data_IF_981811767885
#
_entry.id   IF_981811767885
#
_cell.length_a   1.000
_cell.length_b   1.000
_cell.length_c   1.000
_cell.angle_alpha   90.00
_cell.angle_beta   90.00
_cell.angle_gamma   90.00
#
_symmetry.space_group_name_H-M   'P 1'
#
loop_
_entity.id
_entity.type
_entity.pdbx_description
1 polymer ?
#
# COMPACT_ATOMS: atom_id res chain seq x y z
N UNK A 1 -23.45 -6.83 57.19
CA UNK A 1 -21.79 -7.02 57.10
C UNK A 1 -22.03 -8.90 56.33
N UNK A 2 -22.58 -9.79 56.95
CA UNK A 2 -22.17 -11.09 56.10
C UNK A 2 -22.30 -11.31 54.60
N UNK A 3 -23.06 -10.53 54.01
CA UNK A 3 -23.91 -10.52 52.57
C UNK A 3 -22.79 -10.01 51.85
N UNK A 4 -21.85 -8.80 52.47
CA UNK A 4 -20.68 -8.27 51.59
C UNK A 4 -19.74 -9.22 51.43
N UNK A 5 -19.23 -9.98 51.97
CA UNK A 5 -18.66 -10.88 52.18
C UNK A 5 -18.08 -12.08 51.29
N UNK A 6 -19.74 -13.04 51.15
CA UNK A 6 -20.11 -13.62 50.56
C UNK A 6 -19.87 -13.21 48.80
N UNK A 7 -20.87 -12.17 48.61
CA UNK A 7 -20.93 -11.97 47.25
C UNK A 7 -19.15 -11.53 46.98
N UNK A 8 -18.31 -11.07 47.62
CA UNK A 8 -16.72 -11.17 47.43
C UNK A 8 -16.32 -12.26 46.73
N UNK A 9 -16.39 -13.26 47.91
CA UNK A 9 -15.69 -14.95 47.73
C UNK A 9 -15.99 -15.07 46.36
N UNK A 10 -17.53 -14.87 45.94
CA UNK A 10 -18.67 -15.40 45.17
C UNK A 10 -17.72 -14.61 43.54
N UNK A 11 -17.26 -13.72 43.66
CA UNK A 11 -16.53 -13.42 42.58
C UNK A 11 -15.14 -13.32 42.07
N UNK A 12 -14.74 -13.63 43.25
CA UNK A 12 -12.95 -13.75 43.18
C UNK A 12 -13.18 -14.99 42.92
N UNK A 13 -14.17 -16.39 43.16
CA UNK A 13 -13.94 -17.67 42.71
C UNK A 13 -14.56 -17.49 41.25
N UNK A 14 -15.70 -16.80 40.98
CA UNK A 14 -15.53 -16.96 39.70
C UNK A 14 -14.65 -16.49 38.50
N UNK A 15 -13.57 -15.01 39.33
CA UNK A 15 -12.72 -14.69 38.18
C UNK A 15 -11.85 -15.74 38.44
N UNK A 16 -11.62 -16.53 39.31
CA UNK A 16 -10.47 -17.04 38.84
C UNK A 16 -10.98 -18.99 38.27
N UNK A 17 -12.35 -18.77 38.56
CA UNK A 17 -12.53 -20.12 37.33
C UNK A 17 -12.31 -19.92 35.82
N UNK A 18 -13.00 -18.32 35.88
CA UNK A 18 -12.35 -17.41 34.11
C UNK A 18 -11.08 -18.25 33.93
N UNK A 19 -10.18 -17.25 34.92
CA UNK A 19 -8.71 -17.34 34.88
C UNK A 19 -8.53 -18.94 34.30
N UNK A 20 -8.88 -20.07 35.29
CA UNK A 20 -8.35 -21.32 34.63
C UNK A 20 -9.10 -21.89 33.69
N UNK A 21 -10.43 -22.02 33.25
CA UNK A 21 -10.95 -21.96 32.20
C UNK A 21 -10.66 -21.63 30.54
N UNK A 22 -10.30 -20.44 30.48
CA UNK A 22 -10.36 -19.27 29.93
C UNK A 22 -9.11 -18.54 29.63
N UNK A 23 -7.69 -18.81 30.07
CA UNK A 23 -6.66 -18.00 30.26
C UNK A 23 -6.66 -16.90 28.89
N UNK A 24 -7.23 -17.18 27.74
CA UNK A 24 -7.16 -16.31 26.98
C UNK A 24 -7.64 -14.95 27.02
N UNK A 25 -8.75 -14.64 28.10
CA UNK A 25 -10.04 -13.26 28.40
C UNK A 25 -8.78 -12.43 29.25
N UNK A 26 -7.46 -12.51 29.49
CA UNK A 26 -6.63 -11.91 30.31
C UNK A 26 -4.86 -12.17 29.81
N UNK A 27 -4.99 -12.62 28.86
CA UNK A 27 -3.60 -12.35 28.53
C UNK A 27 -3.58 -11.10 27.22
N UNK A 28 -2.23 -10.39 27.33
CA UNK A 28 -1.77 -9.34 26.20
C UNK A 28 -2.44 -9.83 25.12
N UNK A 29 -3.55 -8.87 24.25
CA UNK A 29 -3.84 -9.10 23.16
C UNK A 29 -2.60 -10.07 22.26
N UNK A 30 -2.32 -11.09 21.81
CA UNK A 30 -1.66 -11.69 21.18
C UNK A 30 -2.35 -12.17 19.85
N UNK A 31 -1.59 -12.16 18.36
CA UNK A 31 -2.17 -13.09 16.92
C UNK A 31 -2.89 -14.25 17.66
N UNK A 32 -4.83 -14.07 16.92
CA UNK A 32 -5.15 -15.66 17.08
C UNK A 32 -4.22 -16.38 16.88
N UNK A 33 -4.38 -17.58 17.33
CA UNK A 33 -3.52 -19.00 17.38
C UNK A 33 -4.03 -19.49 16.05
N UNK A 34 -5.14 -19.28 15.14
CA UNK A 34 -5.17 -19.80 13.48
C UNK A 34 -5.45 -18.09 12.52
N UNK A 35 -4.68 -17.20 13.16
CA UNK A 35 -4.45 -16.30 12.10
C UNK A 35 -3.01 -16.79 11.36
N UNK A 36 -3.51 -17.43 10.30
CA UNK A 36 -2.57 -17.85 9.32
C UNK A 36 -1.97 -16.66 8.31
N UNK A 37 -2.10 -15.39 8.27
CA UNK A 37 -1.69 -14.41 7.63
C UNK A 37 -0.23 -13.83 8.54
N UNK A 38 -0.16 -13.90 9.46
CA UNK A 38 0.60 -13.40 10.76
C UNK A 38 1.00 -11.92 10.03
N UNK A 39 0.61 -11.26 9.17
CA UNK A 39 1.11 -10.37 8.92
C UNK A 39 1.59 -8.96 9.53
N UNK A 40 3.23 -9.28 9.30
CA UNK A 40 3.96 -8.50 10.60
C UNK A 40 4.74 -7.62 9.16
N UNK A 41 4.59 -6.31 9.04
CA UNK A 41 5.28 -5.48 8.03
C UNK A 41 6.63 -4.66 8.73
N UNK A 42 6.71 -4.96 10.35
CA UNK A 42 7.85 -4.74 11.26
C UNK A 42 9.14 -5.51 10.22
N UNK A 43 9.22 -6.68 9.50
CA UNK A 43 10.02 -7.50 8.87
C UNK A 43 10.32 -7.20 7.83
N UNK A 44 9.31 -6.28 6.91
CA UNK A 44 9.67 -6.27 5.55
C UNK A 44 10.86 -4.91 5.39
N UNK A 45 11.90 -4.88 5.30
CA UNK A 45 12.89 -3.81 5.10
C UNK A 45 13.06 -3.25 4.27
N UNK A 46 12.97 -1.87 4.31
CA UNK A 46 12.78 -0.87 3.54
C UNK A 46 14.33 -0.03 3.71
N UNK A 47 15.12 0.66 3.51
CA UNK A 47 16.23 1.43 3.43
C UNK A 47 16.14 2.41 3.92
N UNK A 48 15.28 3.41 3.24
CA UNK A 48 14.50 4.43 3.42
C UNK A 48 14.68 4.81 5.22
N UNK A 49 14.28 3.87 5.77
CA UNK A 49 13.48 3.62 7.53
C UNK A 49 14.53 3.70 8.32
N UNK A 50 15.84 3.29 8.21
CA UNK A 50 17.12 2.74 8.85
C UNK A 50 17.28 3.96 9.88
N UNK A 51 16.96 5.32 9.54
CA UNK A 51 17.43 6.45 10.42
C UNK A 51 15.99 7.21 11.29
N UNK A 52 14.29 6.42 11.08
CA UNK A 52 13.50 6.99 11.17
C UNK A 52 13.17 6.15 12.23
N UNK A 53 13.27 6.15 13.74
CA UNK A 53 13.00 5.37 14.61
C UNK A 53 11.41 5.32 14.93
N UNK A 54 11.16 3.80 14.75
CA UNK A 54 9.78 3.26 15.15
C UNK A 54 9.83 2.25 15.91
N UNK A 55 8.12 1.93 16.47
CA UNK A 55 8.38 0.40 16.70
C UNK A 55 7.24 -0.18 16.47
N UNK A 56 6.74 -1.62 16.54
CA UNK A 56 6.02 -2.48 16.18
C UNK A 56 4.61 -1.96 16.72
N UNK A 57 3.62 -2.04 16.10
CA UNK A 57 2.37 -1.99 16.78
C UNK A 57 1.70 -3.32 16.52
N UNK A 58 1.23 -3.96 17.09
CA UNK A 58 0.10 -4.79 16.48
C UNK A 58 -1.25 -4.34 16.66
N UNK A 59 -2.23 -4.40 15.70
CA UNK A 59 -3.46 -3.91 15.61
C UNK A 59 -4.70 -4.68 16.24
N UNK A 60 -5.40 -3.83 17.33
CA UNK A 60 -6.42 -4.37 17.71
C UNK A 60 -7.78 -4.32 17.42
N UNK A 61 -8.79 -5.55 17.96
CA UNK A 61 -9.44 -5.30 17.29
C UNK A 61 -10.83 -4.05 17.33
N UNK A 62 -10.68 -3.46 18.37
CA UNK A 62 -11.34 -1.70 18.76
C UNK A 62 -10.19 -0.67 17.97
N UNK A 63 -9.01 -1.08 17.40
CA UNK A 63 -8.74 0.10 16.85
C UNK A 63 -8.79 0.11 15.30
N UNK A 64 -8.03 1.41 14.86
CA UNK A 64 -7.88 1.49 13.09
C UNK A 64 -6.63 2.61 13.62
N UNK A 65 -6.22 3.07 11.63
CA UNK A 65 -5.69 4.07 11.88
C UNK A 65 -5.85 5.35 12.05
N UNK A 66 -7.79 5.85 11.81
CA UNK A 66 -8.07 6.96 12.27
C UNK A 66 -8.52 7.12 13.94
N UNK A 67 -8.60 5.65 14.48
CA UNK A 67 -8.90 5.62 15.86
C UNK A 67 -7.54 5.36 16.78
N UNK A 68 -6.55 4.90 16.25
CA UNK A 68 -5.33 5.11 16.60
C UNK A 68 -4.30 7.17 16.17
N UNK A 69 -4.58 7.30 15.54
CA UNK A 69 -3.27 8.62 14.50
C UNK A 69 -4.32 10.04 14.41
N UNK A 70 -5.51 9.53 14.64
CA UNK A 70 -6.56 11.00 14.51
C UNK A 70 -5.95 11.54 12.83
N UNK A 71 -6.08 12.42 13.06
CA UNK A 71 -5.99 13.10 11.80
C UNK A 71 -4.58 12.59 11.09
N UNK A 72 -3.57 12.46 11.45
CA UNK A 72 -2.59 11.83 11.19
C UNK A 72 -2.39 10.79 10.69
N UNK A 73 -3.56 9.47 10.90
CA UNK A 73 -3.32 8.30 9.89
C UNK A 73 -2.86 8.17 8.64
N UNK A 74 -2.93 9.34 7.57
CA UNK A 74 -2.22 9.46 6.44
C UNK A 74 -0.97 9.04 6.32
N UNK A 75 -0.41 9.54 7.26
CA UNK A 75 1.05 9.66 7.34
C UNK A 75 1.64 8.37 7.82
N UNK A 76 0.77 7.70 8.94
CA UNK A 76 1.19 6.19 9.33
C UNK A 76 1.12 5.32 7.99
N UNK A 77 -0.15 5.43 7.57
CA UNK A 77 -0.81 4.63 6.22
C UNK A 77 0.80 4.70 5.05
N UNK A 78 0.97 6.01 4.30
CA UNK A 78 1.91 6.22 3.82
C UNK A 78 3.56 5.75 4.16
N UNK A 79 3.64 5.51 5.66
CA UNK A 79 5.27 5.12 5.77
C UNK A 79 5.09 3.72 5.85
N UNK A 80 3.62 2.96 5.82
CA UNK A 80 3.44 1.77 5.89
C UNK A 80 3.06 0.88 4.37
N UNK A 81 2.78 2.34 3.53
CA UNK A 81 2.93 2.13 2.43
C UNK A 81 1.12 1.08 2.11
N UNK A 82 0.30 1.33 2.69
CA UNK A 82 -0.98 0.56 3.57
C UNK A 82 -1.99 1.37 3.18
N UNK A 83 -2.96 1.11 3.16
CA UNK A 83 -4.52 1.55 2.92
C UNK A 83 -5.55 0.77 4.24
N UNK A 84 -6.33 1.65 4.35
CA UNK A 84 -7.20 1.30 5.68
C UNK A 84 -7.78 0.46 5.88
N UNK A 85 -8.09 -0.42 4.68
CA UNK A 85 -8.58 -1.82 4.13
C UNK A 85 -7.86 -2.89 4.85
N UNK A 86 -6.09 -2.31 4.74
CA UNK A 86 -5.72 -3.81 5.08
C UNK A 86 -4.52 -3.33 5.97
N UNK A 87 -4.93 -2.49 6.97
CA UNK A 87 -5.12 -2.19 8.64
C UNK A 87 -5.84 -2.88 8.93
N UNK A 88 -5.42 -4.03 9.62
CA UNK A 88 -6.68 -4.82 10.30
C UNK A 88 -6.51 -5.51 11.58
N UNK A 89 -7.21 -5.74 12.39
CA UNK A 89 -7.11 -6.30 13.36
C UNK A 89 -6.18 -7.84 13.42
N UNK A 90 -5.07 -7.78 14.15
CA UNK A 90 -4.10 -9.60 14.09
C UNK A 90 -2.88 -8.94 13.41
N UNK A 91 -2.89 -7.82 12.04
CA UNK A 91 -1.17 -7.36 11.70
C UNK A 91 -0.51 -6.65 12.68
N UNK A 92 0.75 -6.42 12.11
CA UNK A 92 1.65 -5.72 13.01
C UNK A 92 2.22 -4.64 11.56
N UNK A 93 1.66 -3.20 12.43
CA UNK A 93 2.44 -1.90 11.68
C UNK A 93 3.80 -1.24 12.35
N UNK A 94 4.56 -0.61 11.44
CA UNK A 94 5.51 0.62 12.15
C UNK A 94 4.90 1.41 12.62
N UNK A 95 5.00 2.24 13.51
CA UNK A 95 4.76 3.31 14.32
C UNK A 95 5.79 3.60 14.79
N UNK A 96 5.95 5.21 14.00
CA UNK A 96 7.35 6.12 14.12
C UNK A 96 7.03 6.24 15.53
N UNK A 97 8.51 6.55 16.65
CA UNK A 97 8.36 7.21 17.69
C UNK A 97 7.90 9.14 18.05
N UNK A 98 8.20 9.44 16.64
CA UNK A 98 7.75 10.86 16.47
C UNK A 98 7.23 10.78 15.09
N UNK A 99 5.60 11.27 15.05
CA UNK A 99 4.85 10.99 13.87
C UNK A 99 5.37 12.41 12.98
N UNK A 100 6.03 13.76 13.47
CA UNK A 100 6.45 14.87 12.70
C UNK A 100 7.71 14.11 11.97
N UNK A 101 8.19 13.55 12.09
CA UNK A 101 9.74 12.48 11.14
C UNK A 101 8.81 11.96 9.96
N UNK A 102 7.81 11.73 10.03
CA UNK A 102 7.36 11.03 8.45
C UNK A 102 6.04 12.24 8.08
N UNK A 103 6.38 13.30 8.75
CA UNK A 103 4.74 14.21 7.95
C UNK A 103 4.73 13.82 6.53
N UNK A 104 5.78 14.67 6.04
CA UNK A 104 6.39 14.90 4.48
C UNK A 104 7.68 13.73 3.65
N UNK A 105 7.49 12.56 4.41
CA UNK A 105 8.76 11.34 4.03
C UNK A 105 8.49 10.91 2.80
N UNK A 106 9.27 10.69 2.13
CA UNK A 106 9.55 10.28 0.82
C UNK A 106 11.16 9.11 0.67
N UNK A 107 11.17 8.07 0.11
CA UNK A 107 12.17 7.96 0.12
C UNK A 107 13.14 8.27 -1.34
N UNK A 108 12.29 8.76 -1.87
CA UNK A 108 12.73 8.89 -3.87
C UNK A 108 13.20 10.91 -3.10
N UNK A 109 14.67 11.13 -3.91
CA UNK A 109 15.45 12.06 -3.97
C UNK A 109 14.58 13.35 -4.22
N UNK A 110 14.49 14.75 -3.80
CA UNK A 110 13.93 15.62 -4.04
C UNK A 110 14.46 15.83 -6.01
N UNK A 111 15.79 15.94 -5.89
CA UNK A 111 15.82 15.66 -7.21
C UNK A 111 17.19 14.58 -7.92
N UNK A 112 16.11 14.08 -8.84
CA UNK A 112 16.79 13.15 -9.65
C UNK A 112 17.44 13.72 -11.13
N UNK A 113 18.92 13.08 -11.33
CA UNK A 113 19.70 13.85 -12.44
C UNK A 113 19.38 13.24 -13.47
N UNK A 114 19.37 11.55 -13.70
CA UNK A 114 18.81 11.00 -14.48
C UNK A 114 17.23 11.59 -15.49
N UNK A 115 16.68 12.07 -14.56
CA UNK A 115 15.12 13.02 -15.21
C UNK A 115 15.51 14.34 -15.64
N UNK A 116 16.58 15.06 -15.75
CA UNK A 116 16.64 16.05 -16.10
C UNK A 116 16.44 16.65 -17.60
N UNK A 117 16.78 15.67 -18.56
CA UNK A 117 16.38 15.85 -19.78
C UNK A 117 15.32 15.70 -20.10
N UNK A 118 14.30 15.22 -19.34
CA UNK A 118 12.59 14.86 -19.41
C UNK A 118 12.04 15.98 -19.00
N UNK A 119 10.96 16.33 -19.67
CA UNK A 119 9.64 17.47 -19.39
C UNK A 119 9.61 16.74 -18.25
N UNK A 120 9.00 15.21 -18.53
CA UNK A 120 7.69 14.05 -17.37
C UNK A 120 9.03 12.94 -17.07
N UNK A 121 9.00 12.63 -16.00
CA UNK A 121 9.93 11.50 -15.79
C UNK A 121 9.32 10.56 -14.54
N UNK A 122 8.68 9.56 -14.58
CA UNK A 122 8.06 8.62 -13.47
C UNK A 122 9.37 7.33 -12.87
N UNK A 123 9.29 7.58 -11.70
CA UNK A 123 10.52 6.47 -10.99
C UNK A 123 10.08 5.55 -10.49
N UNK A 124 10.14 4.79 -10.32
CA UNK A 124 9.61 3.66 -9.75
C UNK A 124 10.90 2.59 -9.05
N UNK A 125 10.83 2.56 -7.67
CA UNK A 125 11.21 2.01 -6.47
C UNK A 125 11.10 0.91 -6.05
N UNK A 126 10.97 -0.38 -6.21
CA UNK A 126 10.82 -1.40 -6.29
C UNK A 126 11.14 -1.59 -4.77
N UNK A 127 12.38 -1.47 -4.46
CA UNK A 127 13.26 -1.37 -2.94
C UNK A 127 12.40 -1.06 -2.07
N UNK A 128 11.48 0.16 -2.51
CA UNK A 128 11.34 1.35 -1.51
C UNK A 128 9.47 1.36 -1.13
N UNK A 129 9.07 0.45 -2.32
CA UNK A 129 7.97 0.33 -2.84
C UNK A 129 7.38 1.65 -3.07
N UNK A 130 7.82 2.83 -4.22
CA UNK A 130 7.56 3.84 -3.94
C UNK A 130 7.52 4.54 -5.57
N UNK A 131 6.75 4.74 -5.91
CA UNK A 131 6.56 5.96 -6.92
C UNK A 131 7.03 7.41 -6.99
N UNK A 132 8.10 8.16 -7.71
CA UNK A 132 7.95 9.61 -8.29
C UNK A 132 8.07 10.27 -9.54
N UNK A 133 6.80 11.04 -8.98
CA UNK A 133 6.69 12.05 -10.50
C UNK A 133 7.86 12.83 -10.57
N UNK A 134 8.26 13.27 -11.33
CA UNK A 134 9.72 14.32 -11.74
C UNK A 134 9.29 15.26 -13.21
N UNK A 135 9.80 16.78 -12.93
CA UNK A 135 10.04 17.31 -14.53
C UNK A 135 11.07 17.99 -14.31
N UNK A 136 11.59 17.65 -15.20
CA UNK A 136 13.05 18.41 -14.94
C UNK A 136 14.31 18.31 -14.35
N UNK A 137 13.98 16.52 -13.69
CA UNK A 137 14.73 15.93 -12.56
C UNK A 137 14.43 16.73 -11.48
N UNK A 138 12.91 17.73 -11.00
CA UNK A 138 12.54 18.23 -9.56
C UNK A 138 11.19 17.43 -9.14
N UNK A 139 11.85 16.33 -8.48
CA UNK A 139 10.38 15.90 -7.84
C UNK A 139 9.23 16.81 -7.65
N UNK A 140 8.00 16.32 -8.32
CA UNK A 140 6.63 16.89 -8.04
C UNK A 140 5.44 16.59 -6.73
N UNK A 141 5.64 15.29 -6.72
CA UNK A 141 4.98 14.67 -5.87
C UNK A 141 5.68 13.01 -5.83
N UNK A 142 5.66 12.19 -4.91
CA UNK A 142 5.41 11.16 -4.76
C UNK A 142 4.89 10.45 -4.35
N UNK A 143 4.50 9.01 -3.76
CA UNK A 143 3.24 8.28 -2.91
C UNK A 143 3.94 6.65 -2.83
N UNK A 144 3.44 5.97 -2.17
CA UNK A 144 3.57 4.34 -1.74
C UNK A 144 2.82 3.79 -3.36
N UNK A 145 3.87 3.22 -3.75
CA UNK A 145 3.74 1.90 -4.70
C UNK A 145 3.98 0.71 -4.40
N UNK A 146 2.50 -0.68 -5.18
CA UNK A 146 2.94 -1.79 -4.66
C UNK A 146 3.44 -2.30 -6.39
N UNK A 147 4.34 -3.04 -6.35
CA UNK A 147 4.68 -3.54 -7.37
C UNK A 147 4.53 -5.13 -7.10
N UNK A 148 4.94 -5.89 -8.31
CA UNK A 148 4.99 -7.59 -8.43
C UNK A 148 5.53 -7.97 -7.32
N UNK A 149 5.07 -9.29 -6.72
CA UNK A 149 5.70 -10.17 -5.98
C UNK A 149 6.76 -11.09 -6.11
N UNK A 150 7.51 -12.15 -5.76
CA UNK A 150 7.98 -12.93 -6.11
C UNK A 150 7.36 -13.60 -7.13
N UNK A 151 8.25 -14.24 -8.13
CA UNK A 151 7.72 -14.79 -9.24
C UNK A 151 7.03 -14.13 -10.11
N UNK A 152 6.46 -13.02 -10.01
CA UNK A 152 6.10 -11.97 -11.03
C UNK A 152 6.05 -10.49 -10.86
N UNK A 153 7.23 -10.28 -10.65
CA UNK A 153 8.03 -9.04 -10.11
C UNK A 153 7.68 -8.00 -11.48
N UNK A 154 8.08 -6.87 -11.09
CA UNK A 154 7.54 -5.76 -11.76
C UNK A 154 9.10 -5.72 -13.15
N UNK A 155 8.87 -5.85 -13.98
CA UNK A 155 10.17 -5.66 -15.09
C UNK A 155 11.11 -4.45 -14.48
N UNK A 156 12.28 -4.56 -14.64
CA UNK A 156 13.30 -3.66 -13.93
C UNK A 156 13.40 -3.24 -15.29
N UNK A 157 14.10 -1.84 -15.56
CA UNK A 157 14.44 -1.03 -17.36
C UNK A 157 14.18 0.37 -17.13
N UNK A 158 14.10 0.72 -18.48
CA UNK A 158 13.68 2.19 -18.75
C UNK A 158 12.58 2.28 -19.63
N UNK A 159 11.42 2.23 -19.78
CA UNK A 159 10.05 2.47 -20.11
C UNK A 159 9.86 3.50 -20.97
N UNK A 160 8.63 3.87 -21.97
CA UNK A 160 7.76 4.56 -22.10
C UNK A 160 6.25 4.57 -21.65
N UNK A 161 5.75 5.63 -21.55
CA UNK A 161 4.07 5.70 -21.41
C UNK A 161 3.78 5.62 -22.62
N UNK A 162 2.68 4.87 -23.29
CA UNK A 162 2.42 4.37 -24.53
C UNK A 162 0.67 4.56 -24.69
N UNK A 163 0.19 4.15 -23.66
CA UNK A 163 -1.50 4.43 -23.58
C UNK A 163 -2.01 4.46 -22.18
N UNK A 164 -2.93 4.94 -21.79
CA UNK A 164 -3.70 5.45 -20.95
C UNK A 164 -5.27 4.81 -20.80
N UNK A 165 -5.85 4.59 -19.81
CA UNK A 165 -7.37 4.14 -20.00
C UNK A 165 -7.73 4.37 -18.29
N UNK A 166 -9.19 5.48 -18.57
CA UNK A 166 -9.24 5.79 -17.29
C UNK A 166 -10.27 4.56 -16.77
N UNK A 167 -10.90 3.74 -17.27
CA UNK A 167 -11.77 2.95 -17.13
C UNK A 167 -11.68 1.36 -17.32
N UNK A 168 -10.20 1.40 -17.14
CA UNK A 168 -9.40 -0.14 -17.75
C UNK A 168 -9.79 -1.43 -16.97
N UNK A 169 -10.02 -2.53 -17.04
CA UNK A 169 -9.99 -4.01 -16.58
C UNK A 169 -9.20 -4.59 -16.76
N UNK A 170 -8.52 -5.66 -15.77
CA UNK A 170 -7.88 -6.45 -16.17
C UNK A 170 -8.60 -7.93 -17.27
N UNK A 171 -7.64 -8.13 -18.47
CA UNK A 171 -8.09 -9.21 -18.75
C UNK A 171 -7.68 -10.61 -18.56
N UNK A 172 -6.89 -10.93 -17.49
CA UNK A 172 -6.48 -11.61 -16.52
C UNK A 172 -7.34 -12.12 -15.56
N UNK A 173 -7.40 -11.21 -14.76
CA UNK A 173 -7.80 -11.09 -13.19
C UNK A 173 -9.08 -11.23 -13.09
N UNK A 174 -10.15 -11.68 -12.42
CA UNK A 174 -11.27 -11.31 -11.91
C UNK A 174 -11.45 -10.58 -10.57
N UNK A 175 -12.37 -9.87 -10.22
CA UNK A 175 -12.77 -10.14 -8.62
C UNK A 175 -12.56 -11.02 -7.65
N UNK A 176 -12.15 -10.98 -6.35
CA UNK A 176 -11.91 -11.85 -5.44
C UNK A 176 -13.62 -12.64 -5.51
N UNK A 177 -14.69 -12.21 -5.94
CA UNK A 177 -16.00 -12.90 -5.55
C UNK A 177 -16.24 -13.67 -6.77
N UNK A 178 -15.46 -13.53 -7.95
CA UNK A 178 -15.74 -14.23 -9.18
C UNK A 178 -16.71 -13.23 -9.81
N UNK A 179 -17.47 -12.40 -9.60
CA UNK A 179 -18.35 -11.79 -10.35
C UNK A 179 -18.20 -10.46 -11.64
N UNK A 180 -17.14 -10.03 -11.59
CA UNK A 180 -16.53 -9.16 -12.80
C UNK A 180 -14.94 -8.90 -12.83
N UNK A 181 -14.12 -8.41 -13.73
CA UNK A 181 -13.15 -8.43 -13.88
C UNK A 181 -12.32 -7.34 -12.88
N UNK A 182 -11.00 -7.37 -12.63
CA UNK A 182 -10.51 -6.95 -11.70
C UNK A 182 -10.24 -5.44 -12.12
N UNK A 183 -10.48 -4.38 -11.43
CA UNK A 183 -11.00 -3.17 -12.06
C UNK A 183 -9.73 -2.14 -11.69
N UNK A 184 -9.20 -1.48 -12.93
CA UNK A 184 -7.46 -0.77 -12.84
C UNK A 184 -7.71 0.10 -13.20
N UNK A 185 -8.66 1.19 -12.53
CA UNK A 185 -8.75 2.72 -12.74
C UNK A 185 -7.22 3.62 -13.08
N UNK A 186 -7.58 4.40 -13.80
CA UNK A 186 -6.88 5.70 -14.18
C UNK A 186 -5.03 4.95 -14.76
N UNK A 187 -5.64 4.23 -15.54
CA UNK A 187 -4.59 2.95 -15.97
C UNK A 187 -3.27 3.58 -17.02
N UNK A 188 -2.15 3.36 -16.49
CA UNK A 188 -1.04 4.22 -17.69
C UNK A 188 -0.14 2.82 -17.72
N UNK A 189 -0.61 2.60 -19.38
CA UNK A 189 0.36 1.20 -19.93
C UNK A 189 1.90 1.90 -19.94
N UNK A 190 3.06 1.34 -19.41
CA UNK A 190 4.61 1.32 -19.60
C UNK A 190 5.02 0.07 -20.51
N UNK A 191 4.77 -0.85 -20.50
CA UNK A 191 5.04 -2.04 -21.22
C UNK A 191 4.24 -2.79 -21.65
N UNK A 192 4.23 -3.77 -22.86
CA UNK A 192 3.97 -4.83 -23.28
C UNK A 192 4.92 -6.36 -23.20
N UNK A 193 5.15 -7.10 -22.66
CA UNK A 193 6.10 -8.05 -22.66
C UNK A 193 5.74 -9.19 -24.19
N UNK A 194 6.50 -9.70 -24.39
CA UNK A 194 6.63 -10.23 -25.81
C UNK A 194 5.50 -11.67 -26.44
N UNK A 195 5.02 -12.13 -24.63
CA UNK A 195 3.84 -12.56 -24.68
C UNK A 195 2.75 -12.29 -24.86
N UNK A 196 2.29 -10.62 -24.82
CA UNK A 196 1.66 -9.82 -25.03
C UNK A 196 0.90 -9.39 -23.53
N UNK A 197 1.82 -9.41 -22.62
CA UNK A 197 1.16 -8.66 -21.40
C UNK A 197 1.56 -7.55 -21.35
N UNK A 198 0.26 -6.88 -20.94
CA UNK A 198 0.47 -5.35 -20.51
C UNK A 198 0.44 -5.11 -19.31
N UNK A 199 1.90 -4.38 -19.14
CA UNK A 199 2.05 -4.13 -17.13
C UNK A 199 1.71 -2.56 -17.41
N UNK A 200 0.78 -2.45 -16.48
CA UNK A 200 0.05 -0.83 -16.01
C UNK A 200 0.56 -0.75 -14.67
N UNK A 201 0.28 1.06 -14.57
CA UNK A 201 0.17 1.52 -13.38
C UNK A 201 -1.26 1.92 -13.09
N UNK A 202 -1.98 1.67 -12.26
CA UNK A 202 -3.21 1.75 -11.47
C UNK A 202 -3.81 2.14 -9.99
N UNK A 203 -5.10 2.24 -10.07
CA UNK A 203 -5.85 2.32 -8.36
C UNK A 203 -5.62 0.78 -8.25
N UNK A 204 -5.11 0.94 -7.30
CA UNK A 204 -5.55 -0.77 -5.98
C UNK A 204 -5.67 -0.74 -4.85
N UNK A 205 -5.72 -1.62 -4.47
CA UNK A 205 -5.43 -1.68 -2.73
C UNK A 205 -3.86 -1.63 -2.35
N UNK A 206 -3.76 -1.35 -1.11
CA UNK A 206 -2.34 -1.62 -0.48
C UNK A 206 -1.94 -2.20 0.73
N UNK A 207 -1.53 -3.56 0.66
CA UNK A 207 -1.21 -4.08 1.44
C UNK A 207 0.27 -4.12 2.24
N UNK A 208 1.16 -2.86 2.05
CA UNK A 208 2.00 -2.62 2.68
C UNK A 208 3.65 -3.63 2.15
N UNK A 209 3.07 -4.27 1.06
CA UNK A 209 4.37 -4.93 0.55
C UNK A 209 4.20 -5.28 -0.89
N UNK A 210 5.47 -5.55 -1.55
CA UNK A 210 4.76 -6.20 -2.89
C UNK A 210 4.00 -7.25 -3.39
N UNK A 211 2.75 -7.53 -3.77
CA UNK A 211 1.68 -8.37 -3.80
C UNK A 211 0.60 -7.94 -5.37
N UNK A 212 1.31 -7.33 -6.92
CA UNK A 212 0.99 -7.93 -7.69
C UNK A 212 1.55 -8.57 -8.83
N UNK A 213 0.95 -9.12 -9.66
CA UNK A 213 1.14 -9.63 -10.73
C UNK A 213 1.81 -9.04 -11.63
N UNK A 214 2.69 -8.21 -11.64
CA UNK A 214 3.71 -7.61 -12.17
C UNK A 214 3.29 -5.92 -12.31
N UNK A 215 1.88 -5.37 -12.48
CA UNK A 215 1.57 -4.15 -12.58
C UNK A 215 1.85 -3.52 -11.56
N UNK A 216 2.28 -2.09 -11.15
CA UNK A 216 1.85 -1.53 -10.42
C UNK A 216 1.05 -0.16 -9.77
N UNK A 217 1.02 -0.39 -8.47
CA UNK A 217 -0.49 -0.69 -7.50
C UNK A 217 -0.30 0.84 -6.81
N UNK A 218 -1.17 1.48 -7.01
CA UNK A 218 -1.25 3.21 -6.48
C UNK A 218 -2.89 3.11 -5.74
N UNK A 219 -2.46 3.73 -4.42
CA UNK A 219 -3.75 3.93 -3.77
C UNK A 219 -5.38 4.52 -4.23
N UNK A 220 -6.22 4.73 -4.41
CA UNK A 220 -7.28 4.99 -4.85
C UNK A 220 -9.06 4.28 -4.30
N UNK A 221 -8.67 5.31 -3.35
CA UNK A 221 -9.78 4.97 -2.13
C UNK A 221 -11.51 5.53 -2.98
N UNK A 222 -11.72 5.90 -4.52
CA UNK A 222 -12.84 5.82 -4.91
C UNK A 222 -13.10 4.67 -5.62
N UNK A 223 -12.11 4.07 -6.33
CA UNK A 223 -12.09 2.96 -6.71
C UNK A 223 -12.54 1.42 -6.00
N UNK A 224 -11.54 1.86 -4.46
CA UNK A 224 -12.06 0.96 -3.22
C UNK A 224 -13.35 0.64 -2.63
N UNK A 225 -13.94 2.17 -2.69
CA UNK A 225 -15.20 2.38 -2.17
C UNK A 225 -16.19 2.05 -3.35
N UNK A 226 -16.29 1.99 -4.93
CA UNK A 226 -17.08 1.60 -5.61
C UNK A 226 -17.00 -0.20 -5.61
N UNK A 227 -15.94 -0.55 -5.60
CA UNK A 227 -15.61 -2.18 -5.63
C UNK A 227 -15.95 -3.24 -4.41
N UNK A 228 -15.76 -1.87 -3.40
CA UNK A 228 -15.62 -2.78 -1.91
C UNK A 228 -16.40 -2.47 -1.07
N UNK A 229 -17.26 -1.21 -1.34
CA UNK A 229 -17.88 -0.43 -0.29
C UNK A 229 -17.58 0.09 0.92
N UNK A 230 -16.49 0.24 0.84
CA UNK A 230 -15.30 1.04 1.67
C UNK A 230 -13.71 1.69 0.88
N UNK A 231 -13.28 3.01 1.52
CA UNK A 231 -13.59 3.81 2.99
C UNK A 231 -15.67 3.91 2.23
N UNK A 232 -16.13 4.51 3.09
CA UNK A 232 -17.42 5.31 3.25
C UNK A 232 -17.12 6.91 2.57
N UNK A 233 -16.12 7.33 3.58
CA UNK A 233 -15.27 9.03 2.57
C UNK A 233 -13.88 8.53 1.98
N UNK A 234 -13.90 8.24 0.90
CA UNK A 234 -12.63 8.40 0.00
C UNK A 234 -12.09 9.93 0.09
N UNK A 235 -10.71 9.75 0.57
CA UNK A 235 -9.65 11.09 0.65
C UNK A 235 -8.14 10.87 -0.16
N UNK A 236 -8.15 9.17 -0.37
CA UNK A 236 -7.09 9.28 -1.17
C UNK A 236 -7.05 9.01 -2.57
N UNK A 237 -6.59 9.78 -3.38
CA UNK A 237 -6.48 9.32 -4.76
C UNK A 237 -5.40 9.88 -6.12
N UNK A 238 -4.68 8.48 -5.17
CA UNK A 238 -2.95 8.70 -5.63
C UNK A 238 -2.93 8.37 -6.91
N UNK A 239 -3.47 7.38 -7.86
CA UNK A 239 -3.51 6.66 -9.13
C UNK A 239 -4.00 7.75 -9.86
N UNK A 240 -5.55 8.87 -9.33
CA UNK A 240 -6.17 9.69 -10.27
C UNK A 240 -4.96 10.75 -10.38
N UNK A 241 -4.49 11.05 -9.47
CA UNK A 241 -2.92 12.26 -9.36
C UNK A 241 -2.37 12.38 -10.21
N UNK A 242 -1.25 10.59 -10.40
CA UNK A 242 -0.70 10.83 -11.33
C UNK A 242 -1.26 10.45 -12.79
N UNK A 243 -2.51 9.99 -13.14
CA UNK A 243 -3.02 9.89 -13.85
C UNK A 243 -3.13 11.12 -14.90
N UNK A 244 -3.99 12.23 -14.13
CA UNK A 244 -4.04 13.50 -14.60
C UNK A 244 -2.88 13.68 -14.47
N UNK A 245 -1.68 14.42 -14.14
CA UNK A 245 -0.12 14.46 -14.14
C UNK A 245 0.30 14.05 -15.77
N UNK A 246 0.16 12.65 -15.89
CA UNK A 246 0.53 12.08 -16.48
C UNK A 246 -0.06 12.63 -18.49
N UNK A 247 -1.45 12.82 -18.26
CA UNK A 247 -2.12 13.67 -19.21
C UNK A 247 -1.81 15.24 -19.48
N UNK A 248 -1.10 15.71 -18.32
CA UNK A 248 -1.12 17.34 -18.75
C UNK A 248 -0.33 17.67 -19.52
N UNK A 249 -0.61 18.47 -20.87
CA UNK A 249 -0.20 18.98 -21.80
C UNK A 249 0.88 17.83 -22.73
N UNK A 250 -0.13 16.62 -22.97
CA UNK A 250 0.18 15.63 -23.46
C UNK A 250 -0.78 15.33 -24.97
N UNK A 251 -0.22 15.36 -25.66
CA UNK A 251 -1.03 14.86 -27.28
C UNK A 251 -2.08 13.93 -27.08
N UNK A 252 -3.12 13.24 -27.15
CA UNK A 252 -3.37 11.72 -27.12
C UNK A 252 -4.07 11.89 -28.39
N UNK A 253 -4.43 10.39 -28.76
CA UNK A 253 -5.37 9.84 -30.02
C UNK A 253 -6.49 8.85 -29.09
N UNK A 254 -7.52 9.17 -29.29
CA UNK A 254 -8.58 8.09 -28.54
C UNK A 254 -8.84 7.41 -29.51
N UNK A 255 -9.05 6.06 -29.32
CA UNK A 255 -9.44 4.62 -30.14
C UNK A 255 -10.67 4.31 -29.93
N UNK A 256 -11.12 3.51 -30.67
CA UNK A 256 -12.24 2.82 -29.86
C UNK A 256 -12.10 1.84 -28.67
N UNK A 257 -13.66 2.36 -27.52
CA UNK A 257 -13.37 1.40 -26.43
C UNK A 257 -12.50 2.23 -25.43
N UNK A 258 -11.81 3.43 -25.78
CA UNK A 258 -11.70 4.75 -24.47
C UNK A 258 -10.29 4.55 -24.06
N UNK A 259 -9.26 3.50 -24.54
CA UNK A 259 -7.58 3.72 -24.74
C UNK A 259 -7.19 4.91 -25.35
N UNK A 260 -6.68 5.89 -24.87
CA UNK A 260 -5.61 6.81 -25.14
C UNK A 260 -4.17 6.47 -25.42
N UNK A 261 -4.09 6.19 -26.60
CA UNK A 261 -2.72 6.36 -26.87
C UNK A 261 -1.36 7.42 -26.98
N UNK A 262 -0.30 7.24 -26.53
CA UNK A 262 0.42 8.37 -26.32
C UNK A 262 1.92 7.95 -26.79
N UNK A 263 1.61 9.41 -28.04
CA UNK A 263 3.02 9.24 -28.77
C UNK A 263 4.47 9.49 -28.05
N UNK A 264 4.51 10.36 -27.24
CA UNK A 264 5.28 10.72 -26.45
C UNK A 264 5.59 10.71 -25.18
N UNK A 265 4.88 9.80 -24.59
CA UNK A 265 4.41 9.51 -23.11
C UNK A 265 5.92 9.75 -22.40
N UNK A 266 5.47 10.11 -21.25
CA UNK A 266 7.06 9.97 -20.14
C UNK A 266 7.18 8.73 -20.10
N UNK A 267 9.14 9.28 -19.65
CA UNK A 267 10.23 7.66 -19.40
C UNK A 267 9.61 7.46 -17.61
N UNK A 268 9.35 6.30 -18.22
CA UNK A 268 9.70 5.93 -16.91
C UNK A 268 10.73 4.59 -16.58
N UNK A 269 11.25 4.77 -15.46
CA UNK A 269 12.31 3.84 -15.16
C UNK A 269 11.96 3.31 -13.55
N UNK A 270 12.23 1.79 -13.95
CA UNK A 270 11.67 0.98 -12.66
C UNK A 270 12.83 0.28 -12.08
N UNK A 271 13.46 0.31 -11.19
CA UNK A 271 14.83 0.52 -10.56
C UNK A 271 14.82 -0.52 -9.17
N UNK A 272 15.90 -0.99 -8.89
CA UNK A 272 15.98 -1.44 -7.24
C UNK A 272 15.27 -3.25 -7.19
N UNK A 273 15.15 -3.97 -6.06
CA UNK A 273 14.87 -5.29 -6.26
C UNK A 273 13.84 -5.18 -5.46
N UNK A 274 13.24 -6.45 -4.94
CA UNK A 274 12.62 -7.02 -3.73
C UNK A 274 12.77 -6.18 -2.86
N UNK A 275 12.16 -5.71 -2.06
CA UNK A 275 12.37 -5.76 -0.79
C UNK A 275 12.62 -6.56 0.61
N UNK A 276 13.70 -7.17 1.23
CA UNK A 276 14.14 -8.32 2.18
C UNK A 276 12.71 -8.58 3.17
N UNK A 277 12.51 -9.59 3.37
CA UNK A 277 11.37 -9.93 4.39
C UNK A 277 12.21 -10.79 5.59
N UNK A 278 12.47 -10.13 6.40
CA UNK A 278 13.16 -10.94 7.87
C UNK A 278 11.96 -12.02 8.28
N UNK A 279 13.96 -12.99 9.01
CA UNK A 279 12.56 -13.90 9.32
C UNK A 279 12.34 -13.52 10.67
N UNK A 280 11.10 -14.45 11.73
CA UNK A 280 10.93 -14.18 13.27
C UNK A 280 12.17 -14.23 14.02
N UNK A 281 13.16 -14.74 13.82
CA UNK A 281 14.57 -14.84 14.90
C UNK A 281 15.48 -13.51 14.46
N UNK A 282 15.04 -13.05 13.11
CA UNK A 282 15.85 -11.98 13.03
C UNK A 282 15.19 -10.06 13.41
N UNK A 283 14.31 -9.88 14.04
CA UNK A 283 13.98 -9.07 14.60
C UNK A 283 15.39 -8.46 15.09
N UNK A 284 15.51 -6.86 14.62
CA UNK A 284 16.34 -5.78 15.23
C UNK A 284 15.46 -5.07 16.39
#
# INVERSE_FOLDING_TARGET
MPQLSVRLTLAILLMCVIIAYNPRLISLPGPLPEDSAMEDLGRIVYPSLKNIPWRPHFILPDESLERLFGNRWVWVARFNRLDRRHAYPGMTIKVPLNLEDIEHYTPLPEMYGKAKPFRKYILIDVTEQWIGAYEYGKQKFSMPAVTGKAKHETPPGIFRVDALDRHHRSSLYDTADGKSKYPMDYAIRFYVSPDDTGYWIHARDMPGRPASHGCVGLFDEEMQNRVYKVPAEPVLNDAKKLYEWVMDGEETRVEAGGVQFMMNGPVLEVSGSLPVRLDFSQRM
#
